data_IF_479006251436
#
_entry.id   IF_479006251436
#
_cell.length_a   1.000
_cell.length_b   1.000
_cell.length_c   1.000
_cell.angle_alpha   90.00
_cell.angle_beta   90.00
_cell.angle_gamma   90.00
#
_symmetry.space_group_name_H-M   'P 1'
#
loop_
_entity.id
_entity.type
_entity.pdbx_description
1 polymer ?
#
# COMPACT_ATOMS: atom_id res chain seq x y z
N UNK A 1 11.06 13.26 -12.16
CA UNK A 1 11.08 12.39 -11.04
C UNK A 1 11.76 11.66 -11.21
N UNK A 2 12.74 10.91 -10.18
CA UNK A 2 12.83 9.58 -10.12
C UNK A 2 11.47 8.97 -9.28
N UNK A 3 11.22 7.84 -10.12
CA UNK A 3 10.03 7.24 -9.54
C UNK A 3 10.36 6.28 -8.43
N UNK A 4 11.29 5.31 -8.67
CA UNK A 4 11.64 4.48 -7.13
C UNK A 4 12.95 5.64 -6.67
N UNK A 5 13.02 5.91 -5.70
CA UNK A 5 14.00 6.17 -4.79
C UNK A 5 15.19 5.75 -4.92
N UNK A 6 16.47 6.52 -4.83
CA UNK A 6 17.73 5.75 -4.91
C UNK A 6 18.02 4.80 -3.87
N UNK A 7 18.78 4.40 -4.55
CA UNK A 7 19.19 2.72 -3.27
C UNK A 7 17.75 1.54 -3.11
N UNK A 8 16.89 1.68 -3.80
CA UNK A 8 16.20 0.81 -3.84
C UNK A 8 16.03 -0.18 -4.82
N UNK A 9 16.14 -1.37 -4.74
CA UNK A 9 15.70 -2.87 -5.55
C UNK A 9 14.85 -3.25 -6.06
N UNK A 10 13.83 -3.57 -7.02
CA UNK A 10 12.78 -4.26 -7.36
C UNK A 10 13.24 -6.06 -7.33
N UNK A 11 12.09 -6.62 -6.81
CA UNK A 11 12.28 -8.16 -6.98
C UNK A 11 10.63 -8.51 -7.39
N UNK A 12 10.74 -9.20 -8.75
CA UNK A 12 9.88 -10.08 -8.92
C UNK A 12 10.02 -11.49 -8.31
N UNK A 13 9.36 -11.94 -7.40
CA UNK A 13 9.19 -13.30 -6.93
C UNK A 13 8.03 -14.23 -7.70
N UNK A 14 8.02 -15.27 -7.66
CA UNK A 14 6.67 -16.19 -7.52
C UNK A 14 5.91 -16.34 -6.53
N UNK A 15 4.48 -16.09 -6.95
CA UNK A 15 3.49 -16.17 -5.73
C UNK A 15 3.88 -17.34 -4.53
N UNK A 16 3.68 -16.62 -3.31
CA UNK A 16 3.70 -18.15 -2.61
C UNK A 16 2.52 -18.94 -2.03
N UNK A 17 1.54 -18.27 -2.96
CA UNK A 17 0.34 -18.77 -3.03
C UNK A 17 -0.40 -17.88 -1.24
N UNK A 18 0.20 -16.46 -1.29
CA UNK A 18 -0.60 -15.78 0.00
C UNK A 18 -0.88 -14.73 -0.85
N UNK A 19 -1.46 -13.79 -0.91
CA UNK A 19 -2.11 -12.93 -1.23
C UNK A 19 -1.49 -11.28 -1.29
N UNK A 20 -0.43 -11.14 -0.85
CA UNK A 20 0.89 -10.20 -0.35
C UNK A 20 1.30 -9.77 -1.65
N UNK A 21 0.34 -8.94 -2.32
CA UNK A 21 1.01 -8.62 -3.47
C UNK A 21 2.14 -8.15 -4.14
N UNK A 22 2.99 -7.11 -2.81
CA UNK A 22 3.95 -6.29 -2.69
C UNK A 22 4.96 -6.44 -1.12
N UNK A 23 6.12 -6.55 -0.73
CA UNK A 23 6.14 -6.06 0.43
C UNK A 23 7.07 -5.30 0.61
N UNK A 24 7.48 -4.15 0.84
CA UNK A 24 8.45 -3.15 1.27
C UNK A 24 9.57 -3.56 2.07
N UNK A 25 10.64 -3.94 2.59
CA UNK A 25 11.66 -3.94 3.36
C UNK A 25 12.79 -2.89 3.69
N UNK A 26 12.02 -1.72 3.82
CA UNK A 26 12.64 -0.38 4.10
C UNK A 26 14.14 -0.86 4.98
N UNK A 27 14.46 -1.74 5.69
CA UNK A 27 15.53 -1.91 6.14
C UNK A 27 16.63 -2.56 5.26
N UNK A 28 16.64 -3.02 4.39
CA UNK A 28 17.63 -3.61 3.00
C UNK A 28 16.86 -2.82 1.70
N UNK A 29 15.94 -1.75 1.92
CA UNK A 29 15.73 -1.12 0.92
C UNK A 29 15.09 -1.88 -0.36
N UNK A 30 14.25 -2.70 -0.26
CA UNK A 30 13.89 -4.09 -1.50
C UNK A 30 12.09 -3.85 -1.40
N UNK A 31 12.02 -3.54 -2.79
CA UNK A 31 10.51 -4.00 -2.74
C UNK A 31 9.86 -5.56 -3.68
N UNK A 32 9.48 -6.42 -3.13
CA UNK A 32 9.60 -7.53 -3.59
C UNK A 32 7.88 -7.52 -4.39
N UNK A 33 7.55 -7.42 -5.53
CA UNK A 33 6.80 -8.29 -5.79
C UNK A 33 6.39 -9.39 -6.79
N UNK A 34 5.02 -10.19 -6.11
CA UNK A 34 4.43 -11.12 -6.58
C UNK A 34 4.49 -11.35 -7.95
N UNK A 35 4.67 -12.21 -8.76
CA UNK A 35 5.01 -12.44 -10.22
C UNK A 35 3.94 -12.65 -11.09
N UNK A 36 2.78 -13.38 -10.00
CA UNK A 36 1.68 -14.32 -10.49
C UNK A 36 0.71 -13.40 -11.20
N UNK A 37 0.50 -11.87 -11.07
CA UNK A 37 -0.36 -11.09 -11.75
C UNK A 37 -0.78 -10.69 -12.80
N UNK A 38 -1.18 -10.56 -13.53
CA UNK A 38 -1.48 -9.59 -14.72
C UNK A 38 -1.06 -8.28 -14.55
N UNK A 39 0.28 -7.93 -15.08
CA UNK A 39 1.43 -7.21 -15.75
C UNK A 39 0.47 -5.75 -15.24
N UNK A 40 -0.44 -5.30 -15.91
CA UNK A 40 -1.02 -3.82 -15.40
C UNK A 40 -1.17 -3.88 -13.57
N UNK A 41 -1.96 -4.90 -13.24
CA UNK A 41 -1.77 -5.38 -11.49
C UNK A 41 -0.88 -4.97 -11.24
N UNK A 42 0.15 -5.75 -11.34
CA UNK A 42 1.69 -6.15 -10.93
C UNK A 42 2.23 -4.23 -11.12
N UNK A 43 1.55 -3.76 -12.35
CA UNK A 43 2.12 -2.54 -11.75
C UNK A 43 1.48 -1.41 -11.09
N UNK A 44 0.53 -1.71 -10.80
CA UNK A 44 -0.57 -0.80 -9.71
C UNK A 44 -0.08 -1.06 -8.39
N UNK A 45 0.31 -2.13 -7.39
CA UNK A 45 0.75 -2.95 -6.56
C UNK A 45 2.40 -2.06 -6.83
N UNK A 46 2.94 -2.04 -7.42
CA UNK A 46 4.35 -1.75 -7.48
C UNK A 46 3.78 -0.16 -6.96
N UNK A 47 3.09 0.64 -7.68
CA UNK A 47 3.02 2.05 -7.69
C UNK A 47 2.71 2.57 -6.42
N UNK A 48 1.81 1.56 -6.16
CA UNK A 48 1.43 2.04 -4.36
C UNK A 48 2.40 1.57 -3.44
N UNK A 49 3.58 1.12 -3.61
CA UNK A 49 4.36 0.47 -2.75
C UNK A 49 5.41 1.65 -2.95
N UNK A 50 6.04 2.47 -4.31
CA UNK A 50 6.29 3.28 -4.19
C UNK A 50 5.68 4.63 -3.38
N UNK A 51 4.48 4.62 -3.61
CA UNK A 51 3.26 5.89 -2.71
C UNK A 51 4.19 5.53 -1.40
N UNK A 52 4.24 4.80 -0.80
CA UNK A 52 4.45 4.07 0.81
C UNK A 52 5.61 5.03 0.91
N UNK A 53 6.82 4.62 -0.20
CA UNK A 53 7.86 5.72 -0.06
C UNK A 53 7.93 6.84 0.12
N UNK A 54 7.36 7.51 -0.92
CA UNK A 54 7.36 8.59 -1.11
C UNK A 54 6.36 9.80 -0.08
N UNK A 55 5.15 9.13 0.69
CA UNK A 55 4.61 9.33 2.00
C UNK A 55 5.56 9.21 2.87
N UNK A 56 6.70 8.49 2.93
CA UNK A 56 7.69 8.26 4.24
C UNK A 56 8.67 9.94 4.09
N UNK A 57 8.73 10.18 3.27
CA UNK A 57 9.73 11.26 2.87
C UNK A 57 9.08 12.80 3.35
N UNK A 58 7.35 12.58 3.16
CA UNK A 58 6.94 13.87 4.35
C UNK A 58 7.12 13.74 5.63
N UNK A 59 7.51 12.83 6.15
CA UNK A 59 7.38 12.92 7.46
C UNK A 59 8.89 12.94 7.95
N UNK A 60 9.00 13.44 9.44
CA UNK A 60 10.37 12.99 10.04
C UNK A 60 10.67 11.77 10.12
N UNK A 61 11.97 11.65 10.26
CA UNK A 61 12.50 9.85 10.52
C UNK A 61 11.82 9.24 11.07
N UNK A 62 11.59 9.95 12.60
CA UNK A 62 10.74 9.22 13.94
C UNK A 62 9.73 9.06 13.06
N UNK A 63 8.27 9.61 12.55
CA UNK A 63 7.43 9.39 12.49
C UNK A 63 7.01 8.71 11.00
N UNK A 64 7.97 8.37 9.78
CA UNK A 64 8.36 7.50 9.31
C UNK A 64 8.37 6.61 9.73
N UNK A 65 9.46 5.45 10.70
CA UNK A 65 9.89 4.60 11.16
C UNK A 65 8.96 4.04 12.42
N UNK A 66 7.82 5.19 12.60
CA UNK A 66 6.42 4.96 13.56
C UNK A 66 5.62 4.07 12.73
N UNK A 67 5.73 4.76 11.67
CA UNK A 67 4.42 3.97 10.31
C UNK A 67 5.00 2.67 10.11
N UNK A 68 6.13 2.69 9.80
CA UNK A 68 6.87 1.52 8.89
C UNK A 68 6.67 0.23 10.29
N UNK A 69 6.47 0.64 11.82
CA UNK A 69 6.45 -0.39 12.64
C UNK A 69 5.31 -0.89 12.83
N UNK A 70 4.57 0.21 12.81
CA UNK A 70 2.74 -0.14 13.06
C UNK A 70 2.37 -0.80 11.44
N UNK A 71 2.68 -0.20 10.17
CA UNK A 71 2.62 -1.18 8.75
C UNK A 71 2.83 -3.07 9.35
N UNK A 72 4.03 -3.26 9.99
CA UNK A 72 4.72 -4.51 10.46
C UNK A 72 3.76 -5.47 11.69
N UNK A 73 3.49 -4.27 12.18
CA UNK A 73 2.70 -4.84 13.82
C UNK A 73 1.30 -5.22 12.95
N UNK A 74 0.32 -4.62 12.22
CA UNK A 74 -0.59 -4.62 11.93
C UNK A 74 -1.31 -5.66 11.39
N UNK A 75 -0.69 -6.86 10.75
CA UNK A 75 -0.93 -8.27 10.68
C UNK A 75 -0.57 -9.00 12.02
N UNK A 76 0.28 -8.55 12.52
CA UNK A 76 0.56 -9.32 13.83
C UNK A 76 0.30 -8.98 15.56
N UNK A 77 -1.31 -9.71 15.56
CA UNK A 77 -2.15 -9.92 16.36
C UNK A 77 -1.32 -10.06 18.03
N UNK A 78 -0.23 -10.41 17.81
CA UNK A 78 0.91 -10.23 19.16
C UNK A 78 0.73 -8.98 19.85
N UNK A 79 1.43 -7.54 18.72
CA UNK A 79 1.47 -6.77 19.25
C UNK A 79 0.25 -5.65 19.32
N UNK A 80 0.13 -4.47 20.68
CA UNK A 80 -1.06 -4.29 20.90
C UNK A 80 -0.95 -2.71 20.11
N UNK A 81 -1.46 -2.46 19.24
CA UNK A 81 -1.76 -0.99 18.62
C UNK A 81 -3.02 -0.19 18.97
N UNK A 82 -2.54 1.25 19.52
CA UNK A 82 -3.88 1.75 19.85
C UNK A 82 -4.43 2.39 18.46
N UNK A 83 -5.76 3.31 18.50
CA UNK A 83 -6.65 3.67 17.60
C UNK A 83 -5.69 4.79 16.47
N UNK A 84 -4.89 5.69 17.57
CA UNK A 84 -4.38 6.81 17.01
C UNK A 84 -2.80 6.07 15.72
N UNK A 85 -2.72 4.46 16.25
CA UNK A 85 -1.93 4.10 15.60
C UNK A 85 -2.18 3.54 14.31
N UNK A 86 -3.23 3.04 14.35
CA UNK A 86 -4.40 2.33 13.60
C UNK A 86 -4.38 3.58 12.19
N UNK A 87 -5.00 4.60 12.56
CA UNK A 87 -5.56 5.57 11.81
C UNK A 87 -4.60 6.19 11.08
N UNK A 88 -3.24 6.17 11.64
CA UNK A 88 -1.81 6.51 11.05
C UNK A 88 -1.63 5.58 9.64
N UNK A 89 -1.88 4.49 9.89
CA UNK A 89 -1.98 3.26 8.67
C UNK A 89 -3.23 3.52 7.48
N UNK A 90 -3.71 4.27 7.61
CA UNK A 90 -5.35 4.16 6.92
C UNK A 90 -5.07 5.38 6.42
N UNK A 91 -4.05 6.61 7.04
CA UNK A 91 -3.40 7.93 6.22
C UNK A 91 -2.92 7.78 5.02
N UNK A 92 -1.50 6.69 5.53
CA UNK A 92 -0.46 5.79 5.12
C UNK A 92 -1.20 5.81 3.36
N UNK A 93 -1.92 4.77 3.75
CA UNK A 93 -2.60 3.96 2.80
C UNK A 93 -3.04 5.30 1.60
N UNK A 94 -4.25 6.00 2.23
CA UNK A 94 -4.71 6.75 1.23
C UNK A 94 -3.50 7.81 0.55
N UNK A 95 -2.89 8.31 1.73
CA UNK A 95 -1.84 9.15 0.73
C UNK A 95 -0.74 8.32 -0.19
N UNK A 96 -0.30 6.90 -0.12
CA UNK A 96 0.16 6.05 -1.43
C UNK A 96 -0.84 5.99 -2.32
N UNK A 97 -2.19 6.01 -1.98
CA UNK A 97 -3.34 5.95 -3.58
C UNK A 97 -3.19 7.09 -4.04
N UNK A 98 -3.48 8.41 -3.04
CA UNK A 98 -3.26 9.49 -4.06
C UNK A 98 -1.96 9.80 -4.62
N UNK A 99 -0.65 8.92 -4.54
CA UNK A 99 0.72 9.05 -5.10
C UNK A 99 0.38 8.21 -6.40
N UNK A 100 -0.06 7.22 -6.40
CA UNK A 100 -0.63 6.37 -7.57
C UNK A 100 -1.50 7.35 -8.67
N UNK A 101 -2.68 7.74 -8.02
CA UNK A 101 -3.79 8.40 -9.32
C UNK A 101 -2.97 9.83 -9.58
N UNK A 102 -2.29 10.35 -8.77
CA UNK A 102 -1.27 11.74 -9.11
C UNK A 102 -0.23 11.16 -10.31
N UNK A 103 0.67 9.67 -10.72
CA UNK A 103 1.72 9.50 -11.19
C UNK A 103 1.16 8.96 -12.66
N UNK A 104 -0.25 7.99 -12.40
CA UNK A 104 -0.68 7.31 -13.28
C UNK A 104 -2.06 8.23 -13.94
N UNK A 105 -1.85 9.49 -13.99
CA UNK A 105 -3.05 10.21 -14.07
C UNK A 105 -3.02 10.65 -15.96
N UNK A 106 -1.62 10.44 -16.50
CA UNK A 106 -1.48 10.49 -18.11
C UNK A 106 -2.11 9.37 -18.62
N UNK A 107 -1.82 8.19 -17.81
CA UNK A 107 -2.44 6.84 -18.52
C UNK A 107 -3.95 6.14 -18.13
N UNK A 108 -4.51 7.16 -17.39
CA UNK A 108 -5.94 7.35 -16.75
C UNK A 108 -6.68 8.23 -17.56
N UNK A 109 -6.03 9.22 -18.41
CA UNK A 109 -7.16 10.02 -18.89
C UNK A 109 -5.97 10.55 -20.11
N UNK A 110 -6.34 10.24 -21.23
CA UNK A 110 -7.32 9.49 -21.65
C UNK A 110 -6.68 7.88 -21.16
N UNK A 111 -7.81 6.67 -20.66
CA UNK A 111 -7.28 5.45 -20.61
C UNK A 111 -6.37 5.06 -21.41
N UNK A 112 -5.19 4.52 -21.50
CA UNK A 112 -4.40 3.66 -21.92
C UNK A 112 -5.10 2.27 -21.96
N UNK A 113 -5.75 2.12 -20.96
CA UNK A 113 -6.11 0.58 -21.07
C UNK A 113 -7.29 0.24 -19.86
N UNK A 114 -8.24 -0.57 -20.01
CA UNK A 114 -9.30 -0.65 -19.38
C UNK A 114 -9.38 -0.82 -17.86
N UNK A 115 -8.01 -1.26 -17.92
CA UNK A 115 -7.76 -1.68 -16.15
C UNK A 115 -6.98 -0.39 -15.45
N UNK A 116 -6.68 0.11 -16.09
CA UNK A 116 -6.22 1.58 -15.82
C UNK A 116 -7.01 2.72 -15.82
N UNK A 117 -8.32 2.72 -16.09
CA UNK A 117 -9.20 3.60 -15.73
C UNK A 117 -9.44 4.50 -14.40
N UNK A 118 -9.78 5.45 -14.09
CA UNK A 118 -9.80 5.97 -12.55
C UNK A 118 -11.21 4.95 -12.30
N UNK A 119 -12.20 4.58 -12.33
CA UNK A 119 -12.73 3.53 -11.58
C UNK A 119 -12.18 2.25 -11.49
N UNK A 120 -11.27 1.78 -12.22
CA UNK A 120 -10.41 0.68 -11.61
C UNK A 120 -9.62 0.67 -10.51
N UNK A 121 -8.98 1.81 -10.79
CA UNK A 121 -8.19 2.07 -10.02
C UNK A 121 -8.76 2.73 -8.31
N UNK A 122 -10.13 3.15 -8.37
CA UNK A 122 -10.93 3.27 -7.05
C UNK A 122 -11.54 2.46 -6.65
N UNK A 123 -11.84 1.41 -7.56
CA UNK A 123 -12.21 -0.51 -6.70
C UNK A 123 -10.91 -0.66 -6.44
N UNK A 124 -9.88 -0.94 -6.63
CA UNK A 124 -8.56 -1.52 -6.27
C UNK A 124 -8.47 -0.77 -4.92
N UNK A 125 -8.09 0.77 -4.68
CA UNK A 125 -8.14 1.31 -3.83
C UNK A 125 -9.44 1.10 -2.52
N UNK A 126 -11.10 1.08 -2.93
CA UNK A 126 -11.70 0.66 -1.70
C UNK A 126 -11.88 -0.53 -0.96
N UNK A 127 -11.69 -1.80 -2.03
CA UNK A 127 -10.64 -3.13 -1.59
C UNK A 127 -10.15 -3.07 -0.85
N UNK A 128 -8.75 -2.36 -1.38
CA UNK A 128 -7.81 -2.54 -0.35
C UNK A 128 -8.02 -1.33 1.43
N UNK A 129 -8.66 -0.24 1.36
CA UNK A 129 -9.34 0.35 1.90
C UNK A 129 -10.40 -0.17 3.22
N UNK A 130 -11.08 -0.74 2.63
CA UNK A 130 -12.27 -1.70 3.14
C UNK A 130 -11.62 -2.64 4.24
N UNK A 131 -10.28 -3.83 4.02
CA UNK A 131 -9.45 -4.68 4.40
C UNK A 131 -9.23 -3.88 5.11
N UNK A 132 -8.74 -2.60 5.30
CA UNK A 132 -7.57 -1.69 6.28
C UNK A 132 -8.85 -1.71 7.12
N UNK A 133 -10.57 -1.05 7.44
CA UNK A 133 -11.23 -0.75 8.22
C UNK A 133 -11.46 -2.07 9.10
N UNK A 134 -11.62 -3.30 8.30
CA UNK A 134 -12.06 -4.62 9.09
C UNK A 134 -11.44 -4.90 10.54
N UNK A 135 -9.98 -4.86 9.64
CA UNK A 135 -8.84 -5.10 11.09
C UNK A 135 -8.47 -4.31 12.00
N UNK A 136 -9.33 -3.30 11.28
CA UNK A 136 -8.58 -1.90 12.39
C UNK A 136 -10.25 -2.23 13.70
N UNK A 137 -11.46 -2.46 13.34
CA UNK A 137 -12.48 -3.03 13.60
C UNK A 137 -12.29 -4.34 14.71
N UNK A 138 -11.73 -5.13 14.29
CA UNK A 138 -11.42 -6.35 14.49
C UNK A 138 -10.36 -6.30 16.00
N UNK A 139 -9.55 -5.15 15.81
CA UNK A 139 -8.04 -4.91 16.89
C UNK A 139 -9.03 -3.92 17.76
N UNK A 140 -10.06 -3.09 18.04
CA UNK A 140 -10.41 -2.38 18.74
C UNK A 140 -11.81 -2.87 19.33
N UNK A 141 -12.00 -4.23 18.80
CA UNK A 141 -13.16 -4.93 19.22
C UNK A 141 -14.55 -4.62 18.71
N UNK A 142 -14.04 -3.72 18.06
CA UNK A 142 -15.37 -3.58 17.41
C UNK A 142 -16.29 -4.50 16.31
N UNK A 143 -17.82 -4.37 16.46
CA UNK A 143 -18.13 -5.88 15.54
C UNK A 143 -18.04 -4.93 13.94
N UNK A 144 -17.44 -5.73 13.05
CA UNK A 144 -17.44 -5.77 11.91
C UNK A 144 -18.61 -4.79 10.98
N UNK A 145 -18.80 -3.73 10.73
CA UNK A 145 -20.08 -3.44 10.29
C UNK A 145 -20.19 -4.09 8.77
N UNK A 146 -20.91 -5.20 9.08
CA UNK A 146 -21.67 -5.70 7.29
C UNK A 146 -21.78 -4.74 6.20
N UNK A 147 -21.21 -3.91 5.34
CA UNK A 147 -21.72 -3.29 4.28
C UNK A 147 -22.62 -4.75 3.13
#
# INVERSE_FOLDING_TARGET
MKLVPSGYRIFFRPSSGHHAQVIDDNDINVIQISGDFAQLRTLLSLMHEIGHLHADKQYDPGMAKKISDVRKAYTNYSVKLTENDLQLVVQDEINAWDFVLNQLQPFINPPAHPLLSENAIKEDMEHSLKSYRKIIDERLGRVPISL
#
